data_IF_326320603553
#
_entry.id   IF_326320603553
#
_cell.length_a   1.000
_cell.length_b   1.000
_cell.length_c   1.000
_cell.angle_alpha   90.00
_cell.angle_beta   90.00
_cell.angle_gamma   90.00
#
_symmetry.space_group_name_H-M   'P 1'
#
loop_
_entity.id
_entity.type
_entity.pdbx_description
1 polymer ?
#
# COMPACT_ATOMS: atom_id res chain seq x y z
N UNK A 1 -23.96 2.49 -14.04
CA UNK A 1 -22.78 2.11 -14.19
C UNK A 1 -21.91 1.29 -13.63
N UNK A 2 -21.15 1.13 -14.43
CA UNK A 2 -19.91 0.15 -13.92
C UNK A 2 -18.72 0.44 -14.01
N UNK A 3 -18.13 0.16 -12.37
CA UNK A 3 -16.47 0.21 -11.74
C UNK A 3 -16.45 -0.70 -11.75
N UNK A 4 -14.68 -0.91 -12.37
CA UNK A 4 -13.87 -2.18 -12.31
C UNK A 4 -12.39 -1.76 -11.20
N UNK A 5 -12.12 -2.02 -10.47
CA UNK A 5 -11.22 -2.17 -9.46
C UNK A 5 -10.04 -3.24 -10.04
N UNK A 6 -8.75 -2.59 -10.75
CA UNK A 6 -7.58 -3.43 -10.75
C UNK A 6 -6.45 -3.35 -9.78
N UNK A 7 -6.25 -4.37 -8.99
CA UNK A 7 -5.74 -4.52 -7.44
C UNK A 7 -4.49 -5.69 -8.00
N UNK A 8 -3.68 -5.46 -7.34
CA UNK A 8 -2.07 -6.39 -7.25
C UNK A 8 -2.07 -6.74 -6.09
N UNK A 9 -3.38 -6.31 -4.73
CA UNK A 9 -3.49 -6.80 -3.82
C UNK A 9 -4.96 -7.87 -3.53
N UNK A 10 -4.84 -8.94 -3.25
CA UNK A 10 -6.13 -9.78 -3.14
C UNK A 10 -7.36 -8.70 -2.61
N UNK A 11 -8.61 -9.13 -2.84
CA UNK A 11 -9.63 -8.62 -2.39
C UNK A 11 -9.56 -8.72 -0.69
N UNK A 12 -9.77 -7.66 0.21
CA UNK A 12 -10.07 -8.15 1.81
C UNK A 12 -10.94 -7.33 2.33
N UNK A 13 -11.36 -7.44 3.35
CA UNK A 13 -12.17 -6.04 4.52
C UNK A 13 -11.35 -4.93 4.19
N UNK A 14 -10.05 -4.91 4.31
CA UNK A 14 -9.23 -3.31 4.71
C UNK A 14 -9.30 -2.74 3.17
N UNK A 15 -9.47 -3.65 2.12
CA UNK A 15 -9.25 -3.26 0.39
C UNK A 15 -11.24 -2.63 0.25
N UNK A 16 -11.89 -3.34 0.97
CA UNK A 16 -13.19 -3.02 0.77
C UNK A 16 -13.10 -1.48 1.59
N UNK A 17 -12.70 -1.37 2.90
CA UNK A 17 -12.97 -0.43 4.04
C UNK A 17 -12.03 0.92 3.04
N UNK A 18 -10.90 0.82 3.03
CA UNK A 18 -10.16 1.72 2.46
C UNK A 18 -10.56 2.27 1.09
N UNK A 19 -11.24 1.62 0.22
CA UNK A 19 -11.50 1.79 -1.43
C UNK A 19 -12.78 2.11 -1.57
N UNK A 20 -14.16 2.15 -0.53
CA UNK A 20 -15.28 2.22 -0.57
C UNK A 20 -16.01 1.05 -2.00
N UNK A 21 -15.11 0.03 -1.60
CA UNK A 21 -16.09 -1.05 -2.71
C UNK A 21 -17.47 -1.48 -2.32
N UNK A 22 -17.52 -2.20 -1.48
CA UNK A 22 -19.31 -2.22 -1.35
C UNK A 22 -19.86 -0.85 -0.89
N UNK A 23 -19.51 0.14 -0.50
CA UNK A 23 -20.57 1.38 -0.56
C UNK A 23 -20.53 1.85 -2.01
N UNK A 24 -20.19 1.69 -3.00
CA UNK A 24 -20.25 1.73 -4.61
C UNK A 24 -21.36 0.98 -5.02
N UNK A 25 -21.25 -0.53 -4.16
CA UNK A 25 -22.41 -1.54 -5.22
C UNK A 25 -23.38 -1.47 -4.53
N UNK A 26 -23.35 -0.74 -3.05
CA UNK A 26 -24.51 -0.25 -2.26
C UNK A 26 -25.62 1.03 -2.95
N UNK A 27 -24.17 1.80 -3.53
CA UNK A 27 -24.78 3.14 -4.11
C UNK A 27 -25.13 2.98 -5.66
N UNK A 28 -26.06 1.45 -5.86
CA UNK A 28 -26.44 0.97 -7.11
C UNK A 28 -25.84 1.02 -8.15
N UNK A 29 -23.73 0.72 -8.06
CA UNK A 29 -23.05 0.47 -9.29
C UNK A 29 -22.45 -0.87 -9.56
N UNK A 30 -22.66 -1.01 -10.52
CA UNK A 30 -22.36 -2.49 -10.76
C UNK A 30 -20.58 -2.58 -10.21
N UNK A 31 -20.13 -3.34 -9.55
CA UNK A 31 -18.71 -3.40 -9.32
C UNK A 31 -17.92 -4.47 -9.14
N UNK A 32 -17.02 -4.71 -10.30
CA UNK A 32 -16.37 -5.80 -9.90
C UNK A 32 -14.72 -5.47 -9.69
N UNK A 33 -14.06 -6.51 -9.27
CA UNK A 33 -12.86 -6.63 -8.67
C UNK A 33 -11.77 -7.71 -9.61
N UNK A 34 -11.01 -6.96 -9.92
CA UNK A 34 -9.94 -7.66 -10.81
C UNK A 34 -8.53 -7.87 -9.86
N UNK A 35 -8.42 -9.26 -9.53
CA UNK A 35 -7.22 -9.32 -8.69
C UNK A 35 -6.53 -9.71 -9.79
N UNK A 36 -4.72 -9.07 -9.85
CA UNK A 36 -3.92 -8.92 -10.76
C UNK A 36 -2.65 -9.95 -10.02
N UNK A 37 -2.89 -9.52 -9.18
CA UNK A 37 -1.67 -9.75 -8.34
C UNK A 37 -0.78 -11.30 -8.87
N UNK A 38 -0.97 -12.26 -9.57
CA UNK A 38 -0.79 -13.41 -9.92
C UNK A 38 -0.28 -12.92 -11.23
N UNK A 39 -0.56 -11.87 -11.44
CA UNK A 39 -0.27 -11.92 -13.17
C UNK A 39 1.17 -12.38 -13.62
N UNK A 40 2.14 -11.87 -13.37
CA UNK A 40 3.77 -11.70 -13.42
C UNK A 40 4.36 -13.57 -13.33
N UNK A 41 3.24 -13.97 -12.38
CA UNK A 41 3.52 -15.69 -12.38
C UNK A 41 2.91 -16.30 -13.09
N UNK A 42 3.31 -16.64 -14.70
CA UNK A 42 2.87 -17.25 -15.93
C UNK A 42 2.13 -18.51 -15.15
N UNK A 43 1.33 -18.93 -14.24
CA UNK A 43 0.97 -19.95 -13.62
C UNK A 43 -0.41 -19.85 -14.67
N UNK A 44 -0.51 -21.15 -15.11
CA UNK A 44 -1.86 -21.76 -16.23
C UNK A 44 -3.06 -21.99 -15.23
N UNK A 45 -2.72 -21.14 -13.97
CA UNK A 45 -4.15 -20.87 -13.33
C UNK A 45 -5.39 -20.27 -14.27
N UNK A 46 -6.60 -20.95 -14.63
CA UNK A 46 -7.94 -20.99 -15.30
C UNK A 46 -7.99 -19.62 -13.94
N UNK A 47 -8.99 -18.81 -14.98
CA UNK A 47 -9.40 -17.43 -14.28
C UNK A 47 -10.54 -18.50 -13.77
N UNK A 48 -10.84 -17.52 -12.10
CA UNK A 48 -11.61 -17.82 -11.77
C UNK A 48 -12.76 -16.53 -11.04
N UNK A 49 -13.98 -16.80 -10.98
CA UNK A 49 -14.81 -15.35 -11.38
C UNK A 49 -16.04 -15.76 -9.54
N UNK A 50 -15.68 -15.49 -8.43
CA UNK A 50 -16.56 -15.59 -7.28
C UNK A 50 -17.24 -14.27 -7.09
N UNK A 51 -18.49 -14.47 -6.27
CA UNK A 51 -19.41 -12.84 -6.04
C UNK A 51 -19.16 -13.28 -4.70
N UNK A 52 -18.80 -11.59 -4.11
CA UNK A 52 -18.42 -11.81 -2.48
C UNK A 52 -19.33 -10.28 -2.07
N UNK A 53 -20.65 -10.17 -1.13
CA UNK A 53 -21.72 -9.04 -0.91
C UNK A 53 -21.86 -8.21 -1.93
N UNK A 54 -22.43 -9.44 -3.20
CA UNK A 54 -22.73 -8.31 -4.51
C UNK A 54 -21.70 -8.31 -5.30
N UNK A 55 -20.58 -8.07 -5.09
CA UNK A 55 -19.34 -8.05 -5.51
C UNK A 55 -18.60 -9.35 -6.67
N UNK A 56 -18.31 -8.78 -7.85
CA UNK A 56 -17.56 -9.96 -8.45
C UNK A 56 -16.42 -9.75 -8.46
N UNK A 57 -15.60 -10.94 -7.77
CA UNK A 57 -14.40 -10.80 -8.34
C UNK A 57 -13.79 -11.96 -8.93
N UNK A 58 -12.17 -11.22 -9.79
CA UNK A 58 -11.99 -11.79 -10.48
C UNK A 58 -10.54 -12.10 -10.50
N UNK A 59 -10.15 -13.22 -10.49
CA UNK A 59 -8.72 -13.39 -10.11
C UNK A 59 -7.86 -14.65 -10.79
N UNK A 60 -7.05 -15.04 -10.54
CA UNK A 60 -6.06 -15.66 -11.63
C UNK A 60 -6.18 -15.12 -12.92
N UNK A 61 -5.76 -13.95 -13.25
CA UNK A 61 -5.58 -13.18 -14.66
C UNK A 61 -4.59 -13.12 -15.26
N UNK A 62 -4.09 -13.65 -16.53
CA UNK A 62 -3.19 -13.38 -17.08
C UNK A 62 -3.27 -12.39 -18.06
N UNK A 63 -1.56 -11.87 -18.89
CA UNK A 63 -1.94 -10.80 -19.41
C UNK A 63 -2.64 -11.27 -20.83
N UNK A 64 -2.98 -12.12 -21.02
CA UNK A 64 -3.62 -12.50 -22.30
C UNK A 64 -5.06 -12.22 -21.93
N UNK A 65 -5.39 -12.79 -20.44
CA UNK A 65 -6.49 -12.61 -20.11
C UNK A 65 -7.05 -11.31 -19.70
N UNK A 66 -6.29 -10.46 -19.28
CA UNK A 66 -6.37 -8.89 -19.19
C UNK A 66 -7.05 -8.11 -20.25
N UNK A 67 -5.74 -8.38 -21.18
CA UNK A 67 -6.05 -7.57 -22.64
C UNK A 67 -7.39 -8.31 -22.99
N UNK A 68 -7.80 -9.42 -22.76
CA UNK A 68 -8.80 -9.69 -23.67
C UNK A 68 -10.34 -9.20 -22.86
N UNK A 69 -10.07 -9.23 -21.52
CA UNK A 69 -11.15 -8.93 -20.82
C UNK A 69 -11.54 -7.05 -21.03
N UNK A 70 -10.38 -6.34 -21.33
CA UNK A 70 -10.47 -4.84 -21.61
C UNK A 70 -11.01 -4.53 -23.13
N UNK A 71 -10.25 -5.72 -23.98
CA UNK A 71 -11.22 -5.45 -25.36
C UNK A 71 -12.74 -5.87 -25.33
N UNK A 72 -12.61 -6.51 -24.46
CA UNK A 72 -14.60 -6.97 -24.66
C UNK A 72 -15.45 -6.02 -23.76
N UNK A 73 -14.62 -4.90 -22.87
CA UNK A 73 -15.51 -3.92 -22.57
C UNK A 73 -15.53 -2.78 -23.21
N UNK A 74 -14.31 -2.53 -24.09
CA UNK A 74 -14.14 -1.22 -25.13
C UNK A 74 -15.25 -0.17 -25.49
N UNK A 75 -16.47 -1.05 -25.48
CA UNK A 75 -17.93 -0.44 -25.84
C UNK A 75 -18.86 0.16 -24.75
N UNK A 76 -18.43 -0.52 -23.43
CA UNK A 76 -19.22 -0.10 -22.33
C UNK A 76 -18.38 1.35 -21.74
N UNK A 77 -19.30 2.12 -20.78
CA UNK A 77 -19.52 2.53 -20.29
C UNK A 77 -18.48 2.21 -18.41
N UNK A 78 -17.63 2.08 -18.48
CA UNK A 78 -16.70 1.69 -17.19
C UNK A 78 -15.69 2.40 -17.03
N UNK A 79 -16.16 2.67 -15.81
CA UNK A 79 -14.82 3.17 -14.57
C UNK A 79 -13.48 2.39 -14.29
N UNK A 80 -12.65 2.48 -14.54
CA UNK A 80 -11.42 1.54 -13.98
C UNK A 80 -10.69 2.37 -12.77
N UNK A 81 -10.95 1.68 -12.16
CA UNK A 81 -10.16 2.30 -10.19
C UNK A 81 -8.22 1.10 -10.81
N UNK A 82 -7.72 2.09 -10.49
CA UNK A 82 -5.89 1.44 -10.51
C UNK A 82 -5.53 1.02 -9.32
N UNK A 83 -5.34 0.40 -8.80
CA UNK A 83 -5.15 0.53 -7.40
C UNK A 83 -3.69 -0.31 -7.62
N UNK A 84 -3.15 -0.48 -8.25
CA UNK A 84 -1.95 -1.37 -9.03
C UNK A 84 -0.83 0.06 -9.34
N UNK A 85 0.52 0.00 -8.85
CA UNK A 85 1.40 0.88 -8.93
C UNK A 85 2.32 0.65 -9.70
N UNK A 86 2.57 1.08 -10.53
CA UNK A 86 3.65 1.49 -11.56
C UNK A 86 4.86 1.16 -11.59
N UNK A 87 5.57 0.07 -11.33
CA UNK A 87 6.53 -0.87 -11.41
C UNK A 87 7.11 -1.83 -12.22
N UNK A 88 8.59 -2.48 -12.42
CA UNK A 88 8.74 -3.41 -13.20
C UNK A 88 7.85 -4.63 -12.99
N UNK A 89 7.35 -5.44 -12.22
CA UNK A 89 5.77 -6.24 -12.43
C UNK A 89 4.80 -6.18 -12.70
N UNK A 90 4.08 -4.77 -13.33
CA UNK A 90 3.46 -4.09 -13.67
C UNK A 90 3.52 -3.23 -15.08
N UNK A 91 4.45 -2.86 -14.96
CA UNK A 91 4.88 -2.16 -16.45
C UNK A 91 4.48 -3.26 -17.67
N UNK A 92 4.21 -4.12 -17.82
CA UNK A 92 3.27 -4.85 -19.24
C UNK A 92 1.41 -4.86 -18.98
N UNK A 93 1.38 -4.54 -17.60
CA UNK A 93 -0.42 -4.22 -17.49
C UNK A 93 -0.36 -2.65 -17.62
N UNK A 94 0.46 -1.53 -17.60
CA UNK A 94 0.44 -0.21 -17.78
C UNK A 94 0.72 -0.01 -19.76
N UNK A 95 1.38 -1.02 -20.17
CA UNK A 95 1.43 -1.00 -21.65
C UNK A 95 0.17 -1.54 -22.53
N UNK A 96 -0.97 -2.37 -21.40
CA UNK A 96 -1.90 -3.14 -22.09
C UNK A 96 -3.21 -1.49 -21.69
N UNK A 97 -2.91 -1.14 -20.84
CA UNK A 97 -4.06 -0.39 -20.14
C UNK A 97 -3.77 0.99 -21.42
N UNK A 98 -2.61 1.03 -22.00
CA UNK A 98 -1.85 2.44 -23.11
C UNK A 98 -2.60 1.95 -24.25
N UNK A 99 -2.91 0.90 -24.35
CA UNK A 99 -3.05 -0.43 -25.67
C UNK A 99 -4.54 0.23 -25.89
N UNK A 100 -5.16 -0.11 -24.73
CA UNK A 100 -6.84 -0.30 -24.95
C UNK A 100 -7.43 1.32 -24.14
N UNK A 101 -6.47 2.07 -24.22
CA UNK A 101 -7.07 3.31 -23.06
C UNK A 101 -8.28 3.64 -22.52
N UNK A 102 -8.54 2.87 -21.52
CA UNK A 102 -9.83 2.74 -21.09
C UNK A 102 -10.22 3.73 -19.76
N UNK A 103 -11.09 4.47 -19.66
CA UNK A 103 -11.26 5.27 -18.86
C UNK A 103 -10.67 5.14 -17.39
N UNK A 104 -10.03 5.71 -17.17
CA UNK A 104 -8.94 5.61 -15.44
C UNK A 104 -8.93 6.37 -14.52
N UNK A 105 -9.38 6.17 -13.29
CA UNK A 105 -8.85 6.72 -12.15
C UNK A 105 -7.90 5.97 -11.48
N UNK A 106 -7.02 6.54 -10.83
CA UNK A 106 -5.90 6.73 -10.07
C UNK A 106 -5.70 7.57 -8.61
N UNK A 107 -5.05 6.55 -7.59
CA UNK A 107 -4.93 7.40 -6.96
C UNK A 107 -3.75 7.78 -6.45
N UNK A 108 -3.27 8.99 -5.79
CA UNK A 108 -1.78 8.88 -5.24
C UNK A 108 -1.98 9.09 -3.91
N UNK A 109 -1.34 8.34 -3.00
CA UNK A 109 -1.61 8.35 -1.55
C UNK A 109 -0.13 9.15 -1.04
N UNK A 110 -0.51 10.29 -0.01
CA UNK A 110 0.66 10.88 0.05
C UNK A 110 2.14 10.45 0.45
N UNK A 111 3.12 11.07 0.08
CA UNK A 111 4.22 10.37 0.21
C UNK A 111 4.39 10.70 1.65
N UNK A 112 5.08 10.40 2.93
CA UNK A 112 5.35 10.63 4.08
C UNK A 112 5.99 12.22 4.04
N UNK A 113 6.23 13.18 4.79
CA UNK A 113 7.19 14.36 4.35
C UNK A 113 8.57 13.87 4.04
N UNK A 114 9.49 13.99 2.95
CA UNK A 114 10.52 13.46 3.09
C UNK A 114 11.06 14.83 3.78
N UNK A 115 12.25 13.84 4.81
CA UNK A 115 12.85 15.62 5.05
C UNK A 115 13.97 15.81 4.38
N UNK A 116 13.80 17.43 4.47
CA UNK A 116 14.48 17.98 3.56
C UNK A 116 15.99 17.51 3.71
N UNK A 117 16.55 16.97 3.96
CA UNK A 117 18.45 16.02 3.74
C UNK A 117 18.33 14.65 3.58
N UNK A 118 17.06 14.74 2.45
CA UNK A 118 16.99 13.40 1.74
C UNK A 118 17.99 13.71 0.68
N UNK A 119 19.04 13.51 0.63
CA UNK A 119 19.70 13.85 -0.72
C UNK A 119 20.01 12.77 -1.82
N UNK A 120 18.92 12.30 -2.87
CA UNK A 120 19.33 11.32 -3.81
C UNK A 120 20.41 11.04 -4.02
N UNK A 121 20.73 9.70 -3.48
CA UNK A 121 22.09 8.86 -3.89
C UNK A 121 22.23 8.78 -4.91
N UNK A 122 23.41 9.30 -5.98
CA UNK A 122 23.94 9.19 -7.39
C UNK A 122 23.68 7.62 -7.64
N UNK A 123 23.71 7.37 -8.99
CA UNK A 123 23.80 6.22 -9.80
C UNK A 123 25.35 5.47 -9.32
N UNK A 124 25.93 5.82 -9.28
CA UNK A 124 27.69 5.53 -8.99
C UNK A 124 27.34 5.36 -6.83
N UNK A 125 26.96 6.26 -6.21
CA UNK A 125 26.94 5.49 -5.01
C UNK A 125 26.08 4.03 -4.54
N UNK A 126 25.13 3.98 -5.77
CA UNK A 126 23.99 3.21 -5.30
C UNK A 126 24.71 1.74 -5.71
N UNK A 127 25.50 1.50 -6.96
CA UNK A 127 26.55 0.49 -7.43
C UNK A 127 27.51 0.56 -6.15
N UNK A 128 28.23 1.08 -5.55
CA UNK A 128 28.91 1.38 -4.50
C UNK A 128 28.54 0.43 -3.07
N UNK A 129 27.19 0.84 -3.29
CA UNK A 129 26.33 -0.27 -2.10
C UNK A 129 25.51 -1.17 -2.83
N UNK A 130 25.77 -1.52 -3.58
CA UNK A 130 25.41 -2.69 -4.22
C UNK A 130 26.85 -3.94 -3.63
N UNK A 131 28.23 -3.64 -3.88
CA UNK A 131 29.31 -3.88 -3.62
C UNK A 131 29.83 -4.60 -2.03
N UNK A 132 28.75 -3.45 -1.12
CA UNK A 132 29.05 -4.02 -0.01
C UNK A 132 28.19 -4.99 0.73
N UNK A 133 26.38 -4.61 0.14
CA UNK A 133 25.74 -5.46 0.61
C UNK A 133 25.74 -6.69 -0.29
N UNK A 134 25.49 -7.87 0.86
CA UNK A 134 25.85 -9.49 0.57
C UNK A 134 24.85 -10.17 -0.52
N UNK A 135 23.90 -8.76 -0.62
CA UNK A 135 22.78 -9.31 -1.47
C UNK A 135 23.25 -10.00 -3.49
N UNK A 136 22.81 -11.21 -3.03
CA UNK A 136 22.77 -12.16 -4.94
C UNK A 136 22.94 -11.18 -5.57
N UNK A 137 23.70 -11.54 -6.64
CA UNK A 137 24.55 -10.65 -7.81
C UNK A 137 23.40 -10.43 -8.58
N UNK A 138 22.84 -11.48 -9.15
CA UNK A 138 21.72 -11.91 -10.03
C UNK A 138 20.42 -11.39 -9.61
N UNK A 139 20.11 -10.87 -8.73
CA UNK A 139 18.53 -10.46 -8.44
C UNK A 139 19.15 -8.83 -8.22
N UNK A 140 20.26 -8.25 -7.79
CA UNK A 140 20.38 -6.93 -8.36
C UNK A 140 20.82 -6.47 -9.45
N UNK A 141 21.28 -7.12 -10.35
CA UNK A 141 21.17 -7.05 -11.68
C UNK A 141 19.92 -6.91 -12.45
N UNK A 142 18.98 -7.89 -12.30
CA UNK A 142 17.14 -8.19 -12.29
C UNK A 142 17.20 -7.24 -11.89
N UNK A 143 16.98 -6.20 -11.08
CA UNK A 143 16.30 -5.17 -10.19
C UNK A 143 17.09 -3.94 -11.56
N UNK A 144 18.10 -3.60 -11.63
CA UNK A 144 18.40 -2.54 -12.78
C UNK A 144 18.22 -2.87 -13.59
N UNK A 145 18.11 -4.05 -14.60
CA UNK A 145 17.15 -4.24 -15.88
C UNK A 145 15.66 -3.55 -16.04
N UNK A 146 15.23 -4.14 -14.86
CA UNK A 146 13.75 -3.77 -14.56
C UNK A 146 13.84 -2.45 -14.72
N UNK A 147 14.25 -1.63 -13.49
CA UNK A 147 14.22 -0.05 -13.20
C UNK A 147 15.05 0.70 -14.68
N UNK A 148 15.65 0.08 -15.36
CA UNK A 148 15.92 0.94 -16.88
C UNK A 148 14.50 0.46 -17.80
N UNK A 149 14.81 -0.78 -17.70
CA UNK A 149 13.36 -0.95 -18.71
C UNK A 149 11.65 0.21 -18.18
N UNK A 150 11.57 0.03 -17.07
CA UNK A 150 10.68 1.48 -16.57
C UNK A 150 10.83 2.44 -17.10
N UNK A 151 12.04 2.91 -16.78
CA UNK A 151 12.16 4.40 -17.49
C UNK A 151 11.91 4.83 -18.50
N UNK A 152 12.50 3.85 -19.41
CA UNK A 152 12.29 3.66 -21.06
C UNK A 152 10.87 3.60 -21.50
N UNK A 153 10.57 2.32 -21.16
CA UNK A 153 8.51 2.79 -20.95
C UNK A 153 7.86 3.98 -20.56
N UNK A 154 8.37 4.66 -19.86
CA UNK A 154 7.67 5.76 -19.50
C UNK A 154 8.59 7.14 -20.50
N UNK A 155 9.28 6.99 -20.75
CA UNK A 155 10.34 8.20 -21.47
C UNK A 155 9.59 8.21 -23.51
N UNK A 156 9.36 6.73 -23.55
CA UNK A 156 9.05 6.22 -24.84
C UNK A 156 7.18 6.59 -24.27
N UNK A 157 6.73 7.23 -23.90
CA UNK A 157 5.36 7.33 -23.58
C UNK A 157 4.20 6.32 -23.62
N UNK A 158 4.82 5.00 -23.32
CA UNK A 158 3.83 4.02 -23.30
C UNK A 158 3.51 3.27 -22.17
N UNK A 159 3.55 4.79 -21.35
CA UNK A 159 2.24 3.87 -19.92
C UNK A 159 0.89 4.97 -20.12
N UNK A 160 0.01 4.73 -19.82
CA UNK A 160 -1.34 5.58 -20.20
C UNK A 160 -1.57 6.93 -19.61
N UNK A 161 -1.46 7.98 -19.73
CA UNK A 161 -2.28 9.19 -19.08
C UNK A 161 -3.06 8.91 -18.83
N UNK A 162 -3.83 8.61 -17.63
CA UNK A 162 -4.72 8.84 -16.88
C UNK A 162 -5.74 9.96 -17.03
N UNK A 163 -7.71 9.57 -16.56
CA UNK A 163 -8.22 10.58 -16.51
C UNK A 163 -8.30 11.10 -15.56
N UNK A 164 -8.49 10.48 -14.42
CA UNK A 164 -8.09 11.22 -13.25
C UNK A 164 -7.21 11.32 -12.37
N UNK A 165 -6.88 12.04 -11.60
CA UNK A 165 -6.33 11.71 -10.29
C UNK A 165 -6.59 11.75 -9.17
N UNK A 166 -6.84 11.57 -8.22
CA UNK A 166 -7.16 11.63 -6.44
C UNK A 166 -5.76 11.91 -6.13
N UNK A 167 -5.01 13.07 -5.77
CA UNK A 167 -4.00 13.10 -4.64
C UNK A 167 -4.56 13.79 -3.23
N UNK A 168 -3.82 12.75 -2.55
CA UNK A 168 -4.14 12.41 -0.72
C UNK A 168 -2.83 13.39 -0.39
N UNK A 169 -2.68 14.78 0.21
CA UNK A 169 -1.85 14.83 0.79
C UNK A 169 -0.90 16.40 -0.04
N UNK A 170 -0.56 17.42 0.88
CA UNK A 170 0.19 18.54 -0.13
C UNK A 170 1.62 18.08 -0.19
N UNK A 171 2.39 17.82 -1.24
CA UNK A 171 4.17 17.46 -1.13
C UNK A 171 4.12 16.20 -1.70
N UNK A 172 3.06 14.74 -1.93
CA UNK A 172 3.41 14.16 -3.05
C UNK A 172 3.64 14.50 -4.04
N UNK A 173 4.97 13.73 -4.83
CA UNK A 173 5.40 14.29 -6.11
C UNK A 173 4.61 13.51 -6.82
N UNK A 174 3.61 13.54 -7.28
CA UNK A 174 2.70 12.88 -8.44
C UNK A 174 3.54 12.02 -9.51
N UNK A 175 3.51 10.59 -9.31
CA UNK A 175 4.26 9.81 -9.89
C UNK A 175 3.54 9.44 -11.02
N UNK A 176 2.27 10.04 -11.29
CA UNK A 176 1.04 9.19 -11.84
C UNK A 176 0.45 10.52 -12.95
N UNK A 177 0.73 10.27 -13.85
CA UNK A 177 0.26 11.05 -15.43
C UNK A 177 -1.46 11.60 -15.43
N UNK A 178 -1.83 12.15 -15.16
CA UNK A 178 -3.64 12.72 -15.00
C UNK A 178 -3.89 13.61 -16.10
N UNK A 179 -4.83 13.58 -16.96
CA UNK A 179 -5.51 14.71 -17.42
C UNK A 179 -6.27 15.58 -16.44
N UNK A 180 -6.50 15.02 -15.06
CA UNK A 180 -7.30 16.01 -13.65
C UNK A 180 -6.94 15.75 -12.56
N UNK A 181 -6.36 16.38 -11.84
CA UNK A 181 -5.66 15.72 -10.43
C UNK A 181 -7.05 16.39 -9.66
N UNK A 182 -7.47 15.99 -8.51
CA UNK A 182 -8.51 16.78 -7.63
C UNK A 182 -7.62 16.00 -6.25
N UNK A 183 -7.56 16.73 -5.68
CA UNK A 183 -6.98 17.15 -4.19
C UNK A 183 -8.17 16.12 -3.04
N UNK A 184 -7.46 15.10 -2.30
CA UNK A 184 -8.48 14.80 -1.32
C UNK A 184 -7.60 14.55 0.06
N UNK A 185 -8.37 14.34 0.94
CA UNK A 185 -7.87 13.60 2.10
C UNK A 185 -7.52 11.74 1.97
N UNK A 186 -6.29 11.61 2.97
CA UNK A 186 -6.10 10.17 3.24
C UNK A 186 -8.03 9.34 3.34
N UNK A 187 -7.81 8.48 3.13
CA UNK A 187 -9.19 7.35 3.98
C UNK A 187 -8.52 7.32 5.50
N UNK A 188 -7.71 7.47 6.33
CA UNK A 188 -6.88 7.51 7.87
C UNK A 188 -7.89 9.09 7.91
N UNK A 189 -8.26 9.83 7.28
CA UNK A 189 -8.66 10.91 7.93
C UNK A 189 -10.54 10.66 8.48
N UNK A 190 -11.18 9.78 7.18
CA UNK A 190 -11.94 9.52 7.50
C UNK A 190 -12.64 8.70 8.91
N UNK A 191 -11.56 7.94 9.16
CA UNK A 191 -11.39 7.24 10.42
C UNK A 191 -11.14 8.21 11.49
N UNK A 192 -10.29 9.16 11.66
CA UNK A 192 -10.17 10.06 12.60
C UNK A 192 -11.47 11.18 12.60
N UNK A 193 -11.94 11.93 11.80
CA UNK A 193 -13.43 11.96 11.79
C UNK A 193 -14.30 11.21 12.14
N UNK A 194 -14.62 10.34 12.19
CA UNK A 194 -15.52 9.28 12.84
C UNK A 194 -15.60 9.40 14.28
N UNK A 195 -13.84 9.10 15.10
CA UNK A 195 -13.65 9.19 16.30
C UNK A 195 -13.95 10.48 17.16
N UNK A 196 -13.72 11.97 16.45
CA UNK A 196 -13.84 12.78 16.97
C UNK A 196 -15.24 13.14 17.30
N UNK A 197 -16.26 12.19 16.22
CA UNK A 197 -17.48 12.74 17.09
C UNK A 197 -18.00 11.72 18.41
N UNK A 198 -16.99 10.71 18.66
CA UNK A 198 -17.10 10.38 20.55
C UNK A 198 -16.70 11.62 21.36
N UNK A 199 -17.75 11.54 22.92
CA UNK A 199 -17.12 12.13 23.81
C UNK A 199 -15.89 11.43 24.62
N UNK A 200 -14.46 12.15 24.19
CA UNK A 200 -13.34 11.26 24.23
C UNK A 200 -12.99 12.24 25.67
N UNK A 201 -12.72 10.79 26.89
CA UNK A 201 -12.01 11.39 27.81
C UNK A 201 -10.31 11.59 27.67
N UNK A 202 -9.28 12.12 27.89
CA UNK A 202 -8.07 11.67 27.05
C UNK A 202 -7.84 10.66 28.54
N UNK A 203 -7.06 9.50 28.15
CA UNK A 203 -6.53 8.72 28.79
C UNK A 203 -4.98 8.78 29.30
N UNK A 204 -4.34 8.92 30.33
CA UNK A 204 -3.27 9.40 30.54
C UNK A 204 -2.31 7.97 29.73
N UNK A 205 -2.02 7.37 28.49
CA UNK A 205 -1.86 6.39 28.25
C UNK A 205 -1.17 6.36 27.16
N UNK A 206 0.10 5.42 26.04
CA UNK A 206 0.41 6.12 25.24
C UNK A 206 0.27 4.85 24.01
N UNK A 207 -0.42 4.90 22.99
CA UNK A 207 -0.14 4.14 22.19
C UNK A 207 1.43 3.67 21.19
N UNK A 208 1.82 3.03 20.84
CA UNK A 208 2.68 2.61 19.94
C UNK A 208 1.92 1.76 18.63
N UNK A 209 1.76 2.59 17.58
CA UNK A 209 1.80 1.98 16.49
C UNK A 209 2.72 1.27 15.69
N UNK A 210 2.57 0.16 15.68
CA UNK A 210 3.81 -1.23 14.96
C UNK A 210 3.43 -0.65 13.39
N UNK A 211 4.49 -1.28 13.36
CA UNK A 211 4.53 -0.87 11.43
C UNK A 211 5.42 -2.25 11.18
N UNK A 212 5.04 -3.33 11.86
CA UNK A 212 5.71 -4.89 11.22
C UNK A 212 7.07 -4.67 10.66
N UNK A 213 8.24 -4.04 11.10
CA UNK A 213 9.12 -3.90 10.42
C UNK A 213 10.15 -5.00 10.80
N UNK A 214 9.98 -6.13 11.42
CA UNK A 214 10.73 -7.45 11.54
C UNK A 214 10.39 -8.49 10.56
N UNK A 215 9.10 -8.18 9.87
CA UNK A 215 8.34 -9.25 9.21
C UNK A 215 7.78 -8.34 8.12
N UNK A 216 8.11 -6.99 7.71
CA UNK A 216 8.18 -6.60 6.30
C UNK A 216 8.04 -6.54 5.36
N UNK A 217 7.46 -7.28 4.33
CA UNK A 217 7.37 -7.85 3.19
C UNK A 217 8.59 -6.88 2.29
N UNK A 218 8.07 -5.48 2.14
CA UNK A 218 8.73 -4.97 1.76
C UNK A 218 10.52 -4.91 2.11
N UNK A 219 10.58 -4.48 2.88
CA UNK A 219 12.13 -5.09 3.23
C UNK A 219 12.58 -6.56 2.22
N UNK A 220 12.54 -7.29 2.48
CA UNK A 220 12.23 -8.79 1.57
C UNK A 220 12.61 -8.44 0.63
N UNK A 221 11.45 -7.89 -0.51
CA UNK A 221 10.70 -7.34 -1.63
C UNK A 221 12.26 -6.64 -2.74
N UNK A 222 12.44 -5.76 -1.47
CA UNK A 222 13.83 -4.23 -1.71
C UNK A 222 14.76 -4.97 -1.58
N UNK A 223 15.31 -6.23 -1.08
CA UNK A 223 16.58 -6.39 -0.57
C UNK A 223 17.14 -6.03 0.11
N UNK A 224 16.60 -4.99 1.15
CA UNK A 224 17.12 -4.56 2.28
C UNK A 224 17.85 -5.10 3.39
N UNK A 225 18.47 -4.86 4.32
CA UNK A 225 18.76 -5.75 5.20
C UNK A 225 17.70 -6.11 6.13
N UNK A 226 17.14 -7.39 6.61
CA UNK A 226 16.70 -7.90 7.33
C UNK A 226 17.15 -7.50 8.82
N UNK A 227 15.98 -7.01 9.99
CA UNK A 227 16.35 -6.92 11.15
C UNK A 227 15.95 -8.06 11.88
N UNK A 228 16.98 -8.05 12.73
CA UNK A 228 16.99 -8.89 13.99
C UNK A 228 16.07 -9.07 14.90
N UNK A 229 14.95 -9.65 14.81
CA UNK A 229 13.87 -9.35 15.28
C UNK A 229 14.59 -8.96 17.31
N UNK A 230 15.07 -10.31 17.69
CA UNK A 230 15.62 -10.52 19.23
C UNK A 230 16.14 -8.55 19.65
N UNK A 231 16.80 -8.53 18.82
CA UNK A 231 17.65 -7.23 19.08
C UNK A 231 16.61 -5.71 18.95
N UNK A 232 15.43 -5.76 17.89
CA UNK A 232 14.79 -4.94 18.12
C UNK A 232 14.01 -4.78 18.88
N UNK A 233 13.21 -6.00 19.24
CA UNK A 233 12.25 -6.34 20.40
C UNK A 233 12.90 -5.91 21.99
N UNK A 234 13.71 -6.38 22.03
CA UNK A 234 15.03 -5.90 23.20
C UNK A 234 15.40 -4.45 23.71
N UNK A 235 15.27 -3.81 22.46
CA UNK A 235 15.54 -1.98 22.38
C UNK A 235 14.26 -1.49 22.52
N UNK A 236 13.04 -1.84 21.75
CA UNK A 236 12.14 -1.60 21.91
C UNK A 236 10.90 -1.08 23.15
N UNK A 237 11.49 -2.97 24.10
CA UNK A 237 10.98 -2.95 25.46
C UNK A 237 11.77 -1.85 26.38
N UNK A 238 13.38 -1.64 26.43
CA UNK A 238 13.98 -0.90 27.04
C UNK A 238 13.53 0.34 26.75
N UNK A 239 13.22 1.06 25.64
CA UNK A 239 12.56 2.28 25.27
C UNK A 239 11.12 2.29 26.16
N UNK A 240 10.30 1.55 25.66
CA UNK A 240 8.77 1.60 26.45
C UNK A 240 9.07 1.26 27.73
N UNK A 241 10.19 0.84 28.45
CA UNK A 241 10.22 1.21 30.36
C UNK A 241 11.09 2.28 30.42
N UNK A 242 11.80 3.02 29.83
CA UNK A 242 12.02 4.21 29.96
C UNK A 242 11.27 5.33 30.11
N UNK A 243 10.21 5.27 28.52
CA UNK A 243 8.78 6.55 28.45
C UNK A 243 8.15 6.11 29.54
N UNK A 244 7.85 4.82 29.91
CA UNK A 244 6.64 4.49 31.15
C UNK A 244 6.86 5.08 32.42
N UNK A 245 8.12 4.64 32.93
CA UNK A 245 9.03 5.64 34.30
C UNK A 245 8.73 7.01 33.89
N UNK A 246 9.20 7.87 32.72
CA UNK A 246 9.31 9.14 32.51
C UNK A 246 8.41 10.11 32.85
N UNK A 247 6.97 9.39 31.99
CA UNK A 247 5.39 10.01 31.66
C UNK A 247 4.57 9.32 32.64
N UNK A 248 4.85 8.21 33.18
CA UNK A 248 3.89 7.85 34.65
C UNK A 248 2.70 7.31 33.88
N UNK A 249 2.88 6.57 32.84
CA UNK A 249 2.01 5.99 31.76
C UNK A 249 2.46 4.17 31.35
N UNK A 250 1.40 4.03 30.58
CA UNK A 250 1.40 2.66 30.18
C UNK A 250 1.22 2.49 28.81
N UNK A 251 2.40 1.63 27.80
CA UNK A 251 2.17 1.95 26.63
C UNK A 251 1.37 0.88 26.20
N UNK A 252 0.45 0.73 25.35
CA UNK A 252 -0.53 -0.33 24.35
C UNK A 252 0.28 -0.21 22.88
N UNK A 253 0.30 -1.64 22.77
CA UNK A 253 0.58 -2.00 21.63
C UNK A 253 -0.72 -2.06 20.10
N UNK A 254 -0.73 -1.22 19.17
CA UNK A 254 -1.30 -0.96 18.19
C UNK A 254 -0.69 -1.78 17.06
N UNK A 255 -0.96 -2.78 16.90
CA UNK A 255 -0.44 -4.05 15.62
C UNK A 255 -0.35 -3.89 14.79
N UNK A 256 0.21 -3.87 13.64
CA UNK A 256 0.08 -4.04 12.37
C UNK A 256 -0.98 -5.17 11.80
N UNK A 257 -1.97 -4.87 10.88
CA UNK A 257 -2.87 -5.79 10.62
C UNK A 257 -2.50 -7.34 10.10
N UNK A 258 -0.89 -7.13 9.78
CA UNK A 258 -0.30 -8.52 9.18
C UNK A 258 0.33 -9.19 9.99
N UNK A 259 1.02 -8.57 11.21
CA UNK A 259 1.85 -8.69 12.20
C UNK A 259 0.85 -10.51 13.09
N UNK A 260 1.70 -11.52 13.76
CA UNK A 260 1.36 -12.35 14.34
C UNK A 260 2.29 -12.32 15.36
N UNK A 261 1.68 -11.79 16.56
CA UNK A 261 2.91 -11.96 17.96
C UNK A 261 2.34 -12.95 18.68
N UNK A 262 2.98 -14.26 18.74
CA UNK A 262 2.88 -15.21 19.75
C UNK A 262 3.61 -15.40 20.63
N UNK A 263 5.05 -14.51 20.99
CA UNK A 263 6.03 -15.33 22.26
C UNK A 263 6.16 -13.93 23.07
N UNK A 264 5.32 -13.16 23.25
CA UNK A 264 5.26 -12.14 24.19
C UNK A 264 6.34 -10.90 23.85
N UNK A 265 6.66 -10.72 22.75
CA UNK A 265 7.78 -9.95 22.01
C UNK A 265 7.61 -8.34 22.74
N UNK A 266 6.25 -7.92 23.42
CA UNK A 266 6.36 -6.67 24.13
C UNK A 266 6.26 -7.28 25.40
N UNK A 267 6.70 -8.08 25.99
CA UNK A 267 6.94 -8.15 27.51
C UNK A 267 5.54 -7.95 28.76
N UNK A 268 4.29 -8.48 27.78
CA UNK A 268 3.08 -8.57 28.36
C UNK A 268 2.69 -6.98 28.57
N UNK A 269 2.72 -6.56 27.77
CA UNK A 269 2.10 -5.14 27.37
C UNK A 269 0.84 -5.75 26.34
N UNK A 270 -0.27 -4.94 26.16
CA UNK A 270 -1.34 -4.96 25.70
C UNK A 270 -0.97 -4.96 24.65
N UNK A 271 -1.67 -6.08 23.36
CA UNK A 271 -1.61 -5.65 22.18
C UNK A 271 -3.03 -5.66 21.73
N UNK A 272 -3.02 -5.01 20.58
CA UNK A 272 -4.78 -4.79 20.09
C UNK A 272 -4.64 -4.50 18.54
N UNK A 273 -5.17 -4.80 17.53
CA UNK A 273 -5.65 -4.87 16.33
C UNK A 273 -6.18 -3.65 15.75
N UNK A 274 -6.24 -3.18 15.03
CA UNK A 274 -7.70 -2.72 13.74
C UNK A 274 -7.52 -1.20 14.80
N UNK A 275 -7.12 -1.08 16.33
CA UNK A 275 -8.01 0.33 16.96
C UNK A 275 -6.73 1.87 16.67
N UNK A 276 -5.82 1.42 15.89
CA UNK A 276 -4.84 2.70 15.99
C UNK A 276 -5.69 3.88 15.66
N UNK A 277 -6.35 4.15 15.24
CA UNK A 277 -7.37 5.32 14.67
C UNK A 277 -7.77 5.86 16.00
N UNK A 278 -8.85 5.20 16.69
CA UNK A 278 -9.47 4.95 18.16
C UNK A 278 -8.48 5.28 19.13
N UNK A 279 -7.19 4.38 19.51
CA UNK A 279 -6.50 4.61 20.28
C UNK A 279 -5.76 6.01 20.23
N UNK A 280 -5.54 6.76 19.33
CA UNK A 280 -4.78 7.88 18.79
C UNK A 280 -5.74 9.23 19.09
N UNK A 281 -6.57 9.05 19.28
CA UNK A 281 -8.18 9.60 19.46
C UNK A 281 -8.04 9.79 20.87
N UNK A 282 -7.76 8.50 21.87
CA UNK A 282 -7.96 8.27 23.50
C UNK A 282 -7.45 8.63 24.20
N UNK A 283 -6.12 8.08 23.42
CA UNK A 283 -4.50 8.27 24.35
C UNK A 283 -3.74 9.57 23.98
N UNK A 284 -2.91 10.01 25.17
CA UNK A 284 -2.61 10.79 25.56
C UNK A 284 -1.44 10.88 24.62
N UNK A 285 -0.18 9.64 24.52
CA UNK A 285 0.84 10.14 23.71
C UNK A 285 0.48 9.01 22.51
N UNK A 286 1.33 9.61 21.55
CA UNK A 286 0.88 8.29 20.27
C UNK A 286 2.73 8.15 20.03
N UNK A 287 3.50 6.89 19.81
CA UNK A 287 4.45 6.89 19.70
C UNK A 287 4.41 5.69 18.12
N UNK A 288 5.58 6.26 17.70
CA UNK A 288 5.99 5.17 15.91
C UNK A 288 7.03 5.59 15.99
N UNK A 289 7.36 4.86 15.10
CA UNK A 289 8.77 4.43 14.30
C UNK A 289 9.00 5.52 13.02
N UNK A 290 7.23 4.71 11.89
CA UNK A 290 7.50 4.83 10.53
C UNK A 290 5.68 4.38 10.59
N UNK A 291 5.27 5.64 10.15
CA UNK A 291 3.63 5.04 10.10
C UNK A 291 2.96 5.84 8.55
N UNK A 292 2.25 5.67 7.45
CA UNK A 292 1.71 5.71 6.85
C UNK A 292 0.58 6.38 7.45
#
# INVERSE_FOLDING_TARGET
RKIIYISTTSYSDKINRDWYVKLLSENRFSVEFWDISNISNNIDANKQETILDGIKIVTNITYNEFARLLNNNKKLNIIYIILASYHKQTAKVYRILNKYKPYTVVFNWGATPESANFRKKSFYEKILLLKDNQLPFKNSIKNILGTIYCKIIKKLNLIPIHDICFNAGTGSISTSYAKKTIDINLCDYDQYLKSLNKNITEVNQAVFIDSNVTDNSDIKLNGLIEINPSKYFESLSKYFEYFEKKYNTKVIISSHPTSNYHNNEFLGREVVKLKSAELVSELKYVLSHHST
#
